data_IF_277639163887
#
_entry.id   IF_277639163887
#
_cell.length_a   1.000
_cell.length_b   1.000
_cell.length_c   1.000
_cell.angle_alpha   90.00
_cell.angle_beta   90.00
_cell.angle_gamma   90.00
#
_symmetry.space_group_name_H-M   'P 1'
#
loop_
_entity.id
_entity.type
_entity.pdbx_description
1 polymer ?
#
# COMPACT_ATOMS: atom_id res chain seq x y z
N UNK A 1 -10.71 -8.07 -26.76
CA UNK A 1 -10.15 -7.09 -26.01
C UNK A 1 -11.20 -6.44 -24.78
N UNK A 2 -11.99 -6.40 -24.56
CA UNK A 2 -13.05 -5.96 -23.22
C UNK A 2 -13.03 -7.09 -22.36
N UNK A 3 -12.57 -8.54 -22.30
CA UNK A 3 -13.10 -9.39 -21.14
C UNK A 3 -11.48 -9.26 -20.20
N UNK A 4 -9.79 -9.27 -20.82
CA UNK A 4 -8.98 -8.94 -20.28
C UNK A 4 -8.92 -7.70 -19.80
N UNK A 5 -9.18 -6.42 -19.89
CA UNK A 5 -9.32 -5.38 -19.14
C UNK A 5 -10.65 -5.08 -18.40
N UNK A 6 -11.74 -5.92 -18.45
CA UNK A 6 -12.75 -6.35 -17.24
C UNK A 6 -11.89 -7.35 -15.95
N UNK A 7 -11.09 -8.19 -16.53
CA UNK A 7 -10.57 -8.96 -15.48
C UNK A 7 -9.60 -8.44 -14.56
N UNK A 8 -8.23 -7.42 -15.07
CA UNK A 8 -7.68 -6.78 -14.87
C UNK A 8 -8.43 -5.40 -13.91
N UNK A 9 -9.43 -5.15 -14.38
CA UNK A 9 -10.28 -4.14 -13.26
C UNK A 9 -10.81 -4.54 -11.86
N UNK A 10 -11.28 -6.15 -12.09
CA UNK A 10 -11.61 -6.58 -11.18
C UNK A 10 -10.48 -7.01 -10.25
N UNK A 11 -9.31 -7.81 -10.84
CA UNK A 11 -8.34 -8.11 -9.58
C UNK A 11 -7.58 -6.34 -9.15
N UNK A 12 -7.83 -5.10 -9.55
CA UNK A 12 -7.34 -4.13 -9.27
C UNK A 12 -8.04 -3.70 -7.76
N UNK A 13 -9.29 -3.95 -8.54
CA UNK A 13 -10.36 -3.49 -7.20
C UNK A 13 -10.07 -4.15 -6.13
N UNK A 14 -10.09 -5.79 -6.20
CA UNK A 14 -9.79 -6.93 -5.02
C UNK A 14 -8.73 -6.27 -4.47
N UNK A 15 -7.35 -6.07 -5.00
CA UNK A 15 -6.16 -6.11 -4.52
C UNK A 15 -6.35 -4.65 -3.69
N UNK A 16 -6.93 -3.44 -4.22
CA UNK A 16 -7.24 -2.13 -3.54
C UNK A 16 -8.24 -2.29 -2.42
N UNK A 17 -8.84 -3.15 -2.47
CA UNK A 17 -10.23 -3.32 -1.06
C UNK A 17 -9.49 -4.21 -0.21
N UNK A 18 -8.43 -5.29 -0.56
CA UNK A 18 -7.67 -6.11 0.55
C UNK A 18 -6.64 -4.81 0.85
N UNK A 19 -5.95 -4.16 0.23
CA UNK A 19 -4.77 -3.25 0.53
C UNK A 19 -5.48 -2.35 1.36
N UNK A 20 -6.32 -1.60 1.28
CA UNK A 20 -7.23 -1.01 2.27
C UNK A 20 -7.97 -1.24 3.53
N UNK A 21 -8.35 -2.61 3.26
CA UNK A 21 -8.42 -3.53 4.40
C UNK A 21 -7.46 -3.59 5.57
N UNK A 22 -5.85 -4.07 5.34
CA UNK A 22 -4.71 -4.34 5.48
C UNK A 22 -3.85 -3.10 5.94
N UNK A 23 -4.39 -1.73 5.25
CA UNK A 23 -3.63 -0.09 5.92
C UNK A 23 -4.53 -0.11 7.15
N UNK A 24 -6.07 -0.28 6.96
CA UNK A 24 -6.96 0.33 7.96
C UNK A 24 -6.47 -0.66 9.73
N UNK A 25 -6.14 -2.21 9.20
CA UNK A 25 -6.17 -2.98 10.72
C UNK A 25 -4.58 -2.37 10.84
N UNK A 26 -3.94 -2.37 10.10
CA UNK A 26 -2.62 -1.41 10.84
C UNK A 26 -2.44 -0.24 11.38
N UNK A 27 -3.20 0.64 10.77
CA UNK A 27 -3.50 2.21 11.33
C UNK A 27 -3.99 1.73 13.20
N UNK A 28 -5.34 0.84 13.11
CA UNK A 28 -5.92 0.20 14.59
C UNK A 28 -5.08 -0.35 15.18
N UNK A 29 -3.77 -1.22 14.79
CA UNK A 29 -2.97 -1.58 15.46
C UNK A 29 -1.86 -0.89 15.66
N UNK A 30 -1.95 0.45 15.48
CA UNK A 30 -0.76 1.74 15.96
C UNK A 30 0.58 1.47 15.18
N UNK A 31 0.60 0.54 13.85
CA UNK A 31 1.87 0.32 13.35
C UNK A 31 2.03 1.76 12.40
N UNK A 32 1.04 2.21 11.87
CA UNK A 32 1.31 3.39 11.17
C UNK A 32 0.88 4.66 11.52
N UNK A 33 1.60 5.76 11.65
CA UNK A 33 0.62 7.41 11.56
C UNK A 33 -0.45 7.02 10.58
N UNK A 34 -1.62 8.69 11.01
CA UNK A 34 -2.65 8.54 10.23
C UNK A 34 -1.81 9.52 8.66
N UNK A 35 -0.45 10.21 9.01
CA UNK A 35 0.43 11.05 8.09
C UNK A 35 1.12 9.62 6.53
N UNK A 36 1.44 8.76 7.58
CA UNK A 36 1.91 7.57 6.26
C UNK A 36 0.63 6.73 5.64
N UNK A 37 -0.31 6.65 6.54
CA UNK A 37 -1.06 6.16 5.81
C UNK A 37 -2.01 6.70 4.36
N UNK A 38 -1.89 8.17 4.44
CA UNK A 38 -1.72 9.10 3.51
C UNK A 38 -0.73 9.11 2.30
N UNK A 39 0.17 9.14 2.95
CA UNK A 39 1.15 8.49 1.58
C UNK A 39 1.10 7.56 1.07
N UNK A 40 1.06 6.68 1.49
CA UNK A 40 0.95 5.33 0.97
C UNK A 40 -0.34 5.60 0.01
N UNK A 41 -1.35 5.90 0.86
CA UNK A 41 -3.42 6.41 -0.38
C UNK A 41 -2.34 7.27 -1.75
N UNK A 42 -2.31 8.19 -1.24
CA UNK A 42 -1.99 8.93 -2.25
C UNK A 42 -1.04 8.29 -3.41
N UNK A 43 0.30 7.35 -2.94
CA UNK A 43 1.00 7.18 -3.52
C UNK A 43 0.58 6.08 -5.15
N UNK A 44 -0.66 5.32 -4.16
CA UNK A 44 -1.38 4.33 -4.79
C UNK A 44 -1.92 5.13 -6.14
N UNK A 45 -2.89 5.92 -5.67
CA UNK A 45 -3.80 7.02 -6.32
C UNK A 45 -2.70 7.58 -7.42
N UNK A 46 -1.54 7.90 -7.39
CA UNK A 46 -0.35 8.37 -8.39
C UNK A 46 -0.06 7.47 -9.00
N UNK A 47 0.12 5.98 -8.88
CA UNK A 47 0.09 4.79 -9.69
C UNK A 47 -0.41 4.61 -10.90
N UNK A 48 -2.49 4.84 -9.73
CA UNK A 48 -3.43 4.53 -11.02
C UNK A 48 -3.38 5.74 -12.32
N UNK A 49 -3.31 6.72 -11.55
CA UNK A 49 -3.58 8.09 -12.59
C UNK A 49 -1.78 7.86 -13.50
N UNK A 50 -1.02 7.68 -13.32
CA UNK A 50 -0.14 7.80 -14.24
C UNK A 50 0.09 6.27 -15.28
N UNK A 51 -0.28 5.42 -14.58
CA UNK A 51 -0.82 4.30 -15.68
C UNK A 51 -1.56 4.73 -16.47
N UNK A 52 -2.70 5.39 -15.59
CA UNK A 52 -4.15 5.73 -16.87
C UNK A 52 -3.27 6.54 -17.88
N UNK A 53 -2.55 7.14 -18.06
CA UNK A 53 -1.73 8.23 -18.52
C UNK A 53 -0.98 7.81 -19.37
N UNK A 54 -0.56 6.58 -19.13
CA UNK A 54 1.09 5.95 -20.24
C UNK A 54 2.11 6.55 -19.69
N UNK A 55 1.99 7.20 -18.35
CA UNK A 55 2.79 8.11 -17.60
C UNK A 55 3.64 7.11 -16.44
N UNK A 56 4.36 6.08 -17.42
CA UNK A 56 5.03 4.49 -16.45
C UNK A 56 6.02 5.05 -15.52
N UNK A 57 7.06 5.94 -15.85
CA UNK A 57 7.68 6.35 -14.78
C UNK A 57 7.63 7.25 -13.72
N UNK A 58 6.48 7.64 -14.43
CA UNK A 58 5.51 8.10 -12.59
C UNK A 58 5.12 7.36 -11.77
N UNK A 59 4.06 6.50 -12.41
CA UNK A 59 3.28 4.91 -12.05
C UNK A 59 4.45 4.23 -11.48
N UNK A 60 5.83 3.87 -11.82
CA UNK A 60 6.87 3.34 -11.50
C UNK A 60 7.38 3.76 -10.05
N UNK A 61 7.78 4.99 -10.36
CA UNK A 61 7.90 5.73 -9.30
C UNK A 61 6.82 5.80 -7.54
N UNK A 62 5.84 5.97 -7.93
CA UNK A 62 4.48 5.70 -7.29
C UNK A 62 4.51 4.45 -6.33
N UNK A 63 4.83 3.62 -7.34
CA UNK A 63 4.56 2.39 -6.67
C UNK A 63 5.52 1.83 -5.80
N UNK A 64 6.80 2.62 -6.26
CA UNK A 64 8.17 2.32 -5.44
C UNK A 64 8.12 2.90 -3.79
N UNK A 65 7.34 4.18 -4.07
CA UNK A 65 7.13 4.90 -2.52
C UNK A 65 6.15 3.72 -1.98
N UNK A 66 4.83 3.76 -2.58
CA UNK A 66 4.15 3.02 -1.53
C UNK A 66 4.40 1.84 -1.00
N UNK A 67 5.65 0.93 -1.68
CA UNK A 67 5.87 -0.15 -1.21
C UNK A 67 6.54 0.09 -0.32
N UNK A 68 7.73 1.00 -0.51
CA UNK A 68 8.87 1.27 0.71
C UNK A 68 8.40 1.90 1.89
N UNK A 69 7.11 2.47 1.98
CA UNK A 69 6.38 2.89 3.04
C UNK A 69 5.90 1.86 3.74
N UNK A 70 5.19 0.74 2.74
CA UNK A 70 4.48 -0.36 3.20
C UNK A 70 5.31 -1.15 4.08
N UNK A 71 6.64 -1.38 3.30
CA UNK A 71 7.66 -2.07 3.66
C UNK A 71 7.86 -1.76 5.73
N UNK A 72 8.61 0.06 5.45
CA UNK A 72 9.17 -0.10 6.52
C UNK A 72 8.49 0.00 7.84
N UNK A 73 7.44 0.48 7.88
CA UNK A 73 5.93 0.57 8.39
C UNK A 73 5.97 -1.55 8.78
N UNK A 74 6.26 -2.36 8.10
CA UNK A 74 5.68 -3.92 8.73
C UNK A 74 7.33 -3.95 9.13
N UNK A 75 8.58 -3.64 8.94
CA UNK A 75 9.36 -3.58 9.63
C UNK A 75 9.66 -3.13 11.05
N UNK A 76 8.62 -2.21 11.13
CA UNK A 76 8.58 -1.20 12.80
C UNK A 76 7.48 -2.03 13.55
N UNK A 77 6.63 -2.97 12.89
CA UNK A 77 5.47 -3.42 13.45
C UNK A 77 6.65 -4.71 13.69
N UNK A 78 7.24 -5.63 13.13
CA UNK A 78 7.63 -6.69 13.41
C UNK A 78 9.06 -6.36 14.63
N UNK A 79 9.54 -5.15 14.52
CA UNK A 79 10.58 -4.94 15.70
C UNK A 79 10.03 -4.89 16.61
N UNK A 80 8.44 -4.00 16.98
CA UNK A 80 7.76 -3.62 17.95
C UNK A 80 7.29 -5.15 18.99
N UNK A 81 6.56 -6.27 18.21
CA UNK A 81 6.44 -7.27 18.52
C UNK A 81 7.83 -8.06 19.21
N UNK A 82 9.09 -7.84 18.31
CA UNK A 82 10.05 -8.49 18.98
C UNK A 82 10.35 -8.01 20.19
N UNK A 83 10.15 -6.85 20.52
CA UNK A 83 10.44 -6.10 21.45
C UNK A 83 9.59 -6.35 22.64
N UNK A 84 8.25 -6.73 22.78
CA UNK A 84 7.42 -7.47 23.49
C UNK A 84 7.44 -8.52 24.31
N UNK A 85 8.38 -9.34 22.67
CA UNK A 85 8.85 -10.76 23.42
C UNK A 85 10.46 -10.67 24.42
N UNK A 86 10.44 -9.94 24.22
CA UNK A 86 11.92 -9.27 24.97
C UNK A 86 11.83 -8.95 26.38
N UNK A 87 10.61 -8.54 26.82
CA UNK A 87 10.41 -7.81 28.23
C UNK A 87 9.51 -9.01 28.79
N UNK A 88 10.27 -9.58 30.05
CA UNK A 88 10.22 -11.19 30.60
C UNK A 88 8.82 -11.03 31.57
#
# INVERSE_FOLDING_TARGET
MGAQVRHLVGVGRFVAVELAHELRRDYERGVFSQQTLAVVGLSIAAVVIGAARGEWILAATAATTAGLFTYTAARADRRWRDSRRADP
#
